data_IF_673248718114
#
_entry.id   IF_673248718114
#
_cell.length_a   1.000
_cell.length_b   1.000
_cell.length_c   1.000
_cell.angle_alpha   90.00
_cell.angle_beta   90.00
_cell.angle_gamma   90.00
#
_symmetry.space_group_name_H-M   'P 1'
#
loop_
_entity.id
_entity.type
_entity.pdbx_description
1 polymer ?
#
# COMPACT_ATOMS: atom_id res chain seq x y z
N UNK A 1 -77.23 29.52 -31.89
CA UNK A 1 -76.61 28.50 -31.64
C UNK A 1 -75.10 28.61 -32.25
N UNK A 2 -74.25 28.74 -31.31
CA UNK A 2 -72.50 29.19 -31.48
C UNK A 2 -71.94 27.40 -31.69
N UNK A 3 -71.74 27.39 -32.76
CA UNK A 3 -70.78 26.11 -33.22
C UNK A 3 -69.49 26.67 -32.66
N UNK A 4 -69.57 26.42 -31.42
CA UNK A 4 -67.73 25.73 -30.78
C UNK A 4 -67.34 24.41 -31.44
N UNK A 5 -66.66 25.00 -32.32
CA UNK A 5 -65.51 23.99 -32.97
C UNK A 5 -64.52 23.29 -31.98
N UNK A 6 -64.77 22.51 -31.65
CA UNK A 6 -64.14 21.22 -30.39
C UNK A 6 -62.30 20.90 -31.56
N UNK A 7 -61.79 21.76 -31.45
CA UNK A 7 -60.38 21.48 -31.75
C UNK A 7 -59.75 20.95 -31.02
N UNK A 8 -59.45 19.24 -31.24
CA UNK A 8 -58.98 18.36 -30.82
C UNK A 8 -57.64 18.53 -31.14
N UNK A 9 -56.97 18.89 -29.91
CA UNK A 9 -55.26 18.89 -30.50
C UNK A 9 -54.94 17.56 -30.41
N UNK A 10 -54.66 17.18 -31.33
CA UNK A 10 -54.06 15.40 -31.47
C UNK A 10 -52.92 15.87 -30.68
N UNK A 11 -52.32 15.13 -29.81
CA UNK A 11 -51.14 15.39 -29.36
C UNK A 11 -50.33 14.50 -30.31
N UNK A 12 -49.17 15.01 -30.67
CA UNK A 12 -48.57 13.79 -31.57
C UNK A 12 -47.48 13.15 -30.78
N UNK A 13 -47.62 11.66 -30.92
CA UNK A 13 -47.20 10.68 -30.20
C UNK A 13 -46.00 10.44 -31.29
N UNK A 14 -44.77 10.69 -31.27
CA UNK A 14 -43.67 10.26 -32.14
C UNK A 14 -43.25 8.50 -31.95
N UNK A 15 -42.43 7.87 -32.68
CA UNK A 15 -41.79 6.69 -32.62
C UNK A 15 -40.48 6.62 -31.50
N UNK A 16 -40.22 5.67 -30.28
CA UNK A 16 -39.12 5.31 -29.46
C UNK A 16 -37.67 6.45 -30.25
N UNK A 17 -37.41 6.24 -31.60
CA UNK A 17 -36.29 6.79 -32.15
C UNK A 17 -36.43 8.30 -32.62
N UNK A 18 -37.29 9.14 -32.42
CA UNK A 18 -37.94 10.01 -32.86
C UNK A 18 -38.30 10.63 -31.92
N UNK A 19 -37.76 12.49 -32.09
CA UNK A 19 -37.83 13.40 -31.08
C UNK A 19 -39.33 14.63 -31.80
N UNK A 20 -39.82 15.03 -31.30
CA UNK A 20 -41.09 16.20 -31.61
C UNK A 20 -40.17 17.27 -31.85
N UNK A 21 -40.54 18.26 -32.85
CA UNK A 21 -40.14 19.33 -32.90
C UNK A 21 -40.56 20.30 -33.64
N UNK A 22 -41.21 21.29 -33.13
CA UNK A 22 -41.97 22.09 -33.71
C UNK A 22 -43.87 21.80 -34.48
N UNK A 23 -44.07 20.27 -33.62
CA UNK A 23 -44.96 19.18 -34.44
C UNK A 23 -44.58 18.53 -35.55
N UNK A 24 -43.76 18.16 -35.49
CA UNK A 24 -43.11 17.55 -36.41
C UNK A 24 -42.11 16.13 -35.76
N UNK A 25 -42.29 15.41 -36.39
CA UNK A 25 -41.97 13.77 -35.68
C UNK A 25 -40.41 13.69 -36.13
N UNK A 26 -39.21 13.47 -35.77
CA UNK A 26 -38.00 13.85 -36.50
C UNK A 26 -37.42 12.60 -35.76
N UNK A 27 -36.24 12.14 -37.06
CA UNK A 27 -35.52 11.02 -36.50
C UNK A 27 -34.34 11.18 -35.70
N UNK A 28 -34.02 10.87 -34.74
CA UNK A 28 -32.77 10.77 -33.69
C UNK A 28 -31.55 10.85 -34.63
N UNK A 29 -30.57 11.27 -34.06
CA UNK A 29 -29.03 10.84 -34.39
C UNK A 29 -28.58 9.80 -34.01
N UNK A 30 -28.10 8.91 -34.15
CA UNK A 30 -27.29 7.84 -33.72
C UNK A 30 -26.28 7.86 -32.93
N UNK A 31 -25.56 7.09 -31.99
CA UNK A 31 -24.72 6.52 -31.12
C UNK A 31 -23.56 7.34 -31.83
N UNK A 32 -22.62 8.34 -31.68
CA UNK A 32 -21.53 9.19 -31.92
C UNK A 32 -21.85 10.55 -32.77
N UNK A 33 -22.80 10.35 -32.47
CA UNK A 33 -23.30 12.06 -33.04
C UNK A 33 -24.18 12.76 -32.22
N UNK A 34 -24.38 13.98 -33.23
CA UNK A 34 -25.54 15.14 -32.36
C UNK A 34 -26.18 15.70 -33.64
N UNK A 35 -27.19 15.95 -33.32
CA UNK A 35 -27.82 16.83 -34.04
C UNK A 35 -27.02 18.37 -34.47
N UNK A 36 -27.26 18.31 -35.99
CA UNK A 36 -26.53 19.73 -36.82
C UNK A 36 -27.52 20.81 -36.74
N UNK A 37 -28.24 20.03 -37.46
CA UNK A 37 -29.71 20.85 -38.01
C UNK A 37 -30.96 19.96 -37.52
N UNK A 38 -32.32 20.30 -37.11
CA UNK A 38 -33.18 19.72 -37.31
C UNK A 38 -33.86 19.53 -38.52
N UNK A 39 -34.92 18.20 -38.46
CA UNK A 39 -35.56 17.82 -39.73
C UNK A 39 -37.13 19.16 -39.92
N UNK A 40 -36.78 19.15 -41.15
CA UNK A 40 -38.03 19.90 -41.44
C UNK A 40 -39.23 18.86 -42.54
N UNK A 41 -40.63 19.25 -42.76
CA UNK A 41 -41.08 18.76 -43.43
C UNK A 41 -40.47 17.70 -44.85
N UNK A 42 -39.52 18.51 -45.27
CA UNK A 42 -38.87 17.90 -46.25
C UNK A 42 -37.31 17.58 -46.28
N UNK A 43 -36.85 17.68 -45.13
CA UNK A 43 -35.56 17.26 -45.18
C UNK A 43 -35.08 16.44 -43.40
N UNK A 44 -34.52 15.38 -43.47
CA UNK A 44 -34.45 14.75 -41.75
C UNK A 44 -33.12 15.47 -41.04
N UNK A 45 -33.50 15.26 -40.19
CA UNK A 45 -32.57 15.48 -39.18
C UNK A 45 -30.65 15.09 -39.97
N UNK A 46 -30.33 16.73 -39.58
CA UNK A 46 -28.68 16.34 -39.95
C UNK A 46 -28.18 16.25 -38.48
N UNK A 47 -26.93 14.83 -38.99
CA UNK A 47 -26.21 14.98 -37.90
C UNK A 47 -24.92 15.01 -38.14
N UNK A 48 -23.95 15.26 -36.88
CA UNK A 48 -22.43 15.43 -36.81
C UNK A 48 -22.14 15.00 -35.94
N UNK A 49 -20.64 14.25 -35.68
CA UNK A 49 -19.73 13.64 -35.14
C UNK A 49 -19.53 14.08 -33.92
N UNK A 50 -19.92 13.53 -32.71
CA UNK A 50 -19.41 13.84 -31.57
C UNK A 50 -17.58 14.42 -31.95
N UNK A 51 -17.32 15.90 -31.75
CA UNK A 51 -15.89 16.28 -31.62
C UNK A 51 -15.20 16.03 -30.45
N UNK A 52 -14.03 15.75 -30.65
CA UNK A 52 -12.71 15.08 -30.28
C UNK A 52 -13.30 15.35 -28.39
N UNK A 53 -12.64 14.70 -27.47
CA UNK A 53 -13.25 14.37 -25.85
C UNK A 53 -15.12 14.68 -25.61
N UNK A 54 -15.50 14.21 -26.24
CA UNK A 54 -17.25 13.95 -26.43
C UNK A 54 -17.59 13.10 -26.73
N UNK A 55 -18.91 12.19 -26.12
CA UNK A 55 -19.15 10.80 -26.61
C UNK A 55 -21.02 11.03 -26.45
N UNK A 56 -21.48 10.27 -27.08
CA UNK A 56 -23.11 10.26 -27.38
C UNK A 56 -23.28 8.39 -27.51
N UNK A 57 -23.66 8.02 -26.27
CA UNK A 57 -23.66 6.55 -26.08
C UNK A 57 -25.08 5.72 -26.28
N UNK A 58 -26.38 6.57 -26.78
CA UNK A 58 -27.65 6.35 -26.76
C UNK A 58 -28.16 7.25 -28.11
N UNK A 59 -29.12 6.91 -29.10
CA UNK A 59 -29.80 7.77 -29.93
C UNK A 59 -30.42 8.61 -28.96
N UNK A 60 -30.01 9.92 -29.82
CA UNK A 60 -30.45 11.46 -29.18
C UNK A 60 -30.70 12.26 -29.87
N UNK A 61 -31.43 13.80 -29.59
CA UNK A 61 -32.12 14.92 -29.89
C UNK A 61 -30.56 15.92 -29.45
N UNK A 62 -29.91 15.68 -29.14
CA UNK A 62 -29.30 16.79 -28.50
C UNK A 62 -28.04 17.27 -29.43
N UNK A 63 -27.84 18.93 -29.38
CA UNK A 63 -27.04 19.70 -30.00
C UNK A 63 -25.70 19.79 -29.77
N UNK A 64 -25.52 19.07 -28.33
CA UNK A 64 -24.12 18.98 -27.88
C UNK A 64 -24.03 17.11 -27.26
N UNK A 65 -22.77 17.18 -27.29
CA UNK A 65 -22.55 15.55 -27.26
C UNK A 65 -21.67 15.74 -25.32
N UNK A 66 -21.86 15.12 -24.85
CA UNK A 66 -21.52 14.81 -23.17
C UNK A 66 -20.17 14.90 -23.46
N UNK A 67 -19.23 15.70 -22.31
CA UNK A 67 -17.74 15.32 -22.25
C UNK A 67 -17.42 13.72 -21.85
N UNK A 68 -16.56 13.64 -21.75
CA UNK A 68 -15.85 13.05 -21.86
C UNK A 68 -15.17 12.57 -20.03
N UNK A 69 -15.40 11.55 -19.10
CA UNK A 69 -14.85 11.65 -17.98
C UNK A 69 -12.91 11.44 -18.05
N UNK A 70 -12.96 11.53 -16.86
CA UNK A 70 -11.38 11.92 -17.10
C UNK A 70 -10.65 11.04 -15.34
N UNK A 71 -9.77 10.11 -15.70
CA UNK A 71 -9.38 9.27 -14.86
C UNK A 71 -8.56 9.47 -14.03
N UNK A 72 -7.88 10.82 -14.01
CA UNK A 72 -6.69 11.96 -13.58
C UNK A 72 -6.52 11.77 -11.43
N UNK A 73 -8.03 11.43 -11.48
CA UNK A 73 -7.81 11.95 -9.87
C UNK A 73 -7.70 10.38 -8.95
N UNK A 74 -7.76 10.79 -7.87
CA UNK A 74 -8.01 9.77 -6.59
C UNK A 74 -7.76 8.33 -7.42
N UNK A 75 -6.56 7.73 -7.48
CA UNK A 75 -5.70 6.60 -7.56
C UNK A 75 -6.54 5.59 -8.92
N UNK A 76 -7.04 6.40 -9.64
CA UNK A 76 -7.89 5.77 -10.82
C UNK A 76 -6.93 5.77 -12.15
N UNK A 77 -7.16 5.00 -13.61
CA UNK A 77 -6.31 5.12 -14.36
C UNK A 77 -7.57 4.76 -15.43
N UNK A 78 -7.29 5.00 -16.87
CA UNK A 78 -7.64 4.45 -17.92
C UNK A 78 -7.85 3.48 -18.48
N UNK A 79 -9.03 2.70 -18.27
CA UNK A 79 -9.18 1.36 -18.54
C UNK A 79 -9.11 1.69 -20.40
N UNK A 80 -10.30 2.15 -20.09
CA UNK A 80 -10.74 1.96 -22.09
C UNK A 80 -11.10 3.38 -21.98
N UNK A 81 -10.25 4.45 -22.93
CA UNK A 81 -10.26 5.50 -23.37
C UNK A 81 -11.65 6.49 -23.68
N UNK A 82 -11.72 7.60 -23.86
CA UNK A 82 -12.93 7.74 -24.46
C UNK A 82 -13.10 7.45 -26.03
N UNK A 83 -14.62 6.55 -26.33
CA UNK A 83 -15.12 7.03 -28.09
C UNK A 83 -16.40 7.89 -28.13
N UNK A 84 -16.49 7.62 -29.25
CA UNK A 84 -17.36 8.53 -30.16
C UNK A 84 -18.60 7.85 -29.66
N UNK A 85 -19.14 6.44 -29.24
CA UNK A 85 -20.49 6.35 -28.47
C UNK A 85 -20.56 6.06 -27.51
N UNK A 86 -19.03 5.85 -26.71
CA UNK A 86 -19.05 5.57 -25.25
C UNK A 86 -17.94 6.57 -24.65
N UNK A 87 -18.33 7.02 -23.06
CA UNK A 87 -17.51 7.37 -22.03
C UNK A 87 -16.43 6.62 -21.91
N UNK A 88 -15.26 7.17 -21.51
CA UNK A 88 -14.12 7.01 -20.91
C UNK A 88 -14.63 5.82 -20.02
N UNK A 89 -13.95 4.63 -19.62
CA UNK A 89 -13.91 3.81 -18.54
C UNK A 89 -12.29 3.76 -17.60
N UNK A 90 -13.01 4.07 -16.16
CA UNK A 90 -11.61 4.28 -15.06
C UNK A 90 -11.55 3.02 -14.72
N UNK A 91 -10.56 2.13 -14.52
CA UNK A 91 -9.96 1.52 -13.02
C UNK A 91 -9.36 1.88 -12.08
N UNK A 92 -9.36 1.58 -10.98
CA UNK A 92 -8.17 1.77 -9.85
C UNK A 92 -6.14 1.40 -10.31
N UNK A 93 -5.56 2.58 -10.16
CA UNK A 93 -4.39 2.03 -10.11
C UNK A 93 -3.87 1.20 -8.95
N UNK A 94 -2.44 -0.14 -9.75
CA UNK A 94 -2.29 -0.84 -8.23
C UNK A 94 -1.70 -0.22 -6.71
N UNK A 95 -2.44 -1.01 -6.25
CA UNK A 95 -2.53 -0.67 -4.49
C UNK A 95 -3.79 0.03 -4.04
N UNK A 96 -4.42 0.56 -5.11
CA UNK A 96 -6.12 1.07 -4.74
C UNK A 96 -7.38 0.10 -5.21
N UNK A 97 -8.21 -0.31 -4.26
CA UNK A 97 -9.33 -0.73 -4.66
C UNK A 97 -10.73 0.49 -4.64
N UNK A 98 -11.98 -0.11 -5.65
CA UNK A 98 -12.92 0.68 -5.65
C UNK A 98 -13.68 1.31 -4.88
N UNK A 99 -14.41 2.43 -4.54
CA UNK A 99 -15.41 2.17 -3.45
C UNK A 99 -16.15 2.84 -4.25
N UNK A 100 -16.84 3.28 -5.28
CA UNK A 100 -17.94 3.86 -5.99
C UNK A 100 -17.81 3.16 -7.85
N UNK A 101 -18.46 2.15 -7.37
CA UNK A 101 -18.72 1.44 -8.50
C UNK A 101 -19.82 1.65 -9.86
N UNK A 102 -19.50 2.17 -10.89
CA UNK A 102 -20.11 2.46 -12.53
C UNK A 102 -20.44 1.20 -12.98
N UNK A 103 -20.84 1.20 -14.05
CA UNK A 103 -21.67 -0.42 -14.55
C UNK A 103 -20.38 -0.64 -15.22
N UNK A 104 -19.74 -0.06 -16.01
CA UNK A 104 -18.50 -0.80 -16.35
C UNK A 104 -17.22 -0.41 -16.12
N UNK A 105 -17.30 0.69 -14.91
CA UNK A 105 -15.68 1.29 -14.38
C UNK A 105 -16.12 1.67 -13.04
N UNK A 106 -14.72 2.02 -12.44
CA UNK A 106 -14.73 2.34 -11.07
C UNK A 106 -15.15 4.62 -10.98
N UNK A 107 -15.71 4.96 -10.19
CA UNK A 107 -15.79 6.71 -10.31
C UNK A 107 -14.81 7.11 -8.83
N UNK A 108 -14.62 6.19 -7.96
CA UNK A 108 -13.70 6.75 -7.06
C UNK A 108 -12.80 5.63 -6.56
N UNK A 109 -11.70 5.38 -6.27
CA UNK A 109 -10.99 4.42 -5.45
C UNK A 109 -10.35 4.88 -4.60
N UNK A 110 -9.48 3.93 -3.74
CA UNK A 110 -8.87 4.66 -2.49
C UNK A 110 -7.66 3.60 -2.29
N UNK A 111 -6.73 4.11 -2.00
CA UNK A 111 -5.33 3.53 -0.78
C UNK A 111 -5.49 2.37 -0.59
N UNK A 112 -5.29 0.77 -0.90
CA UNK A 112 -5.25 -0.16 -0.06
C UNK A 112 -4.31 0.11 1.14
N UNK A 113 -5.15 -0.17 2.16
CA UNK A 113 -4.62 0.07 3.77
C UNK A 113 -3.49 -0.95 4.07
N UNK A 114 -2.50 -0.59 5.00
CA UNK A 114 -1.43 -1.19 5.39
C UNK A 114 -1.54 -1.94 6.80
N UNK A 115 -0.71 -3.36 6.54
CA UNK A 115 -1.23 -3.63 8.14
C UNK A 115 -0.20 -3.10 9.00
N UNK A 116 -0.09 -2.95 10.21
CA UNK A 116 0.62 -2.41 11.15
C UNK A 116 1.70 -3.49 11.76
N UNK A 117 2.67 -3.35 12.00
CA UNK A 117 3.69 -4.38 13.07
C UNK A 117 3.03 -4.77 13.91
N UNK A 118 3.19 -6.01 13.96
CA UNK A 118 2.16 -6.67 14.88
C UNK A 118 1.10 -7.81 14.19
N UNK A 119 0.67 -7.42 12.83
CA UNK A 119 -0.14 -7.59 11.79
C UNK A 119 0.70 -8.40 10.51
N UNK A 120 -0.37 -9.67 9.98
CA UNK A 120 -0.02 -10.34 8.48
C UNK A 120 -0.73 -9.82 7.77
N UNK A 121 -0.67 -9.50 6.58
CA UNK A 121 -1.67 -9.94 5.36
C UNK A 121 -2.06 -11.32 5.15
N UNK A 122 -3.32 -10.77 5.82
CA UNK A 122 -4.46 -12.43 5.61
C UNK A 122 -5.12 -12.53 4.35
N UNK A 123 -5.38 -11.23 3.45
CA UNK A 123 -5.77 -11.54 2.57
C UNK A 123 -5.01 -9.83 1.66
N UNK A 124 -4.64 -10.37 0.08
CA UNK A 124 -4.12 -9.73 -0.28
C UNK A 124 -5.50 -8.67 -1.01
N UNK A 125 -5.19 -7.68 -0.85
CA UNK A 125 -6.22 -6.40 -1.63
C UNK A 125 -6.25 -6.43 -3.30
N UNK A 126 -7.43 -6.21 -3.63
CA UNK A 126 -7.51 -6.34 -4.94
C UNK A 126 -8.52 -5.12 -5.65
N UNK A 127 -8.75 -4.88 -6.99
CA UNK A 127 -9.10 -3.54 -7.63
C UNK A 127 -10.52 -3.69 -6.83
N UNK A 128 -11.02 -5.25 -6.31
CA UNK A 128 -12.64 -4.43 -5.67
C UNK A 128 -12.31 -4.43 -3.87
N UNK A 129 -11.44 -4.54 -3.09
CA UNK A 129 -11.29 -5.06 -2.25
C UNK A 129 -10.26 -4.56 -1.50
N UNK A 130 -10.35 -4.12 -0.15
CA UNK A 130 -9.29 -3.77 0.67
C UNK A 130 -8.75 -4.96 0.94
N UNK A 131 -7.35 -4.81 1.62
CA UNK A 131 -6.26 -5.57 2.05
C UNK A 131 -7.20 -5.50 3.06
N UNK A 132 -7.14 -7.38 3.88
CA UNK A 132 -7.46 -7.79 5.46
C UNK A 132 -5.74 -7.70 5.52
N UNK A 133 -6.00 -7.45 7.15
CA UNK A 133 -5.05 -8.02 8.12
C UNK A 133 -5.52 -8.49 9.08
N UNK A 134 -4.45 -9.60 9.88
CA UNK A 134 -4.85 -10.61 11.16
C UNK A 134 -3.43 -10.31 12.32
N UNK A 135 -3.87 -10.24 13.47
CA UNK A 135 -2.87 -10.16 14.60
C UNK A 135 -1.76 -11.32 14.24
N UNK A 136 -0.57 -11.32 14.47
CA UNK A 136 0.17 -12.70 14.84
C UNK A 136 -0.02 -13.20 16.20
N UNK A 137 0.09 -14.03 16.55
CA UNK A 137 0.03 -15.66 17.87
C UNK A 137 1.05 -15.06 18.25
N UNK A 138 1.14 -15.56 19.78
CA UNK A 138 2.19 -15.55 20.60
C UNK A 138 3.20 -16.55 20.10
N UNK A 139 4.48 -15.74 20.32
CA UNK A 139 5.93 -16.89 19.68
C UNK A 139 6.13 -16.63 17.64
N UNK A 140 5.29 -15.21 17.54
CA UNK A 140 5.55 -15.08 15.90
C UNK A 140 5.60 -13.41 15.92
N UNK A 141 6.07 -12.75 14.78
CA UNK A 141 6.18 -11.65 14.09
C UNK A 141 6.30 -11.14 13.23
N UNK A 142 5.14 -9.96 12.71
CA UNK A 142 5.41 -9.78 11.32
C UNK A 142 5.93 -7.96 11.03
N UNK A 143 6.61 -7.76 10.22
CA UNK A 143 6.29 -5.73 10.30
C UNK A 143 5.15 -5.37 9.67
N UNK A 144 3.93 -6.24 9.04
CA UNK A 144 3.17 -5.62 8.51
C UNK A 144 3.47 -5.68 7.08
N UNK A 145 4.41 -6.40 6.70
CA UNK A 145 4.00 -6.51 5.07
C UNK A 145 4.67 -7.85 4.71
N UNK A 146 4.38 -8.84 5.55
CA UNK A 146 4.28 -10.02 5.27
C UNK A 146 2.85 -10.83 4.88
N UNK A 147 3.00 -12.00 3.97
CA UNK A 147 1.32 -12.88 3.93
C UNK A 147 1.30 -13.61 5.38
N UNK A 148 2.22 -13.84 6.03
CA UNK A 148 2.39 -14.62 7.76
C UNK A 148 2.98 -14.15 8.46
N UNK A 149 2.40 -14.26 9.69
CA UNK A 149 3.91 -14.11 10.91
C UNK A 149 5.07 -15.36 10.80
N UNK A 150 6.00 -14.74 11.02
CA UNK A 150 7.37 -15.35 11.68
C UNK A 150 7.21 -16.12 12.73
N UNK A 151 7.81 -17.42 12.93
CA UNK A 151 8.10 -17.55 14.52
C UNK A 151 9.34 -16.87 14.88
N UNK A 152 9.78 -16.38 15.77
CA UNK A 152 10.17 -15.93 16.99
C UNK A 152 11.70 -17.02 16.70
N UNK A 153 12.78 -16.55 16.79
CA UNK A 153 13.82 -16.79 16.63
C UNK A 153 13.82 -17.74 18.11
N UNK A 154 14.69 -19.15 18.49
CA UNK A 154 14.62 -19.82 19.50
C UNK A 154 16.13 -19.92 19.92
N UNK A 155 16.94 -18.82 20.56
CA UNK A 155 18.09 -18.75 21.13
C UNK A 155 18.71 -19.73 21.41
N UNK A 156 17.77 -20.64 22.35
CA UNK A 156 18.15 -21.89 23.21
C UNK A 156 18.64 -22.99 21.82
N UNK A 157 18.08 -22.76 20.99
CA UNK A 157 18.57 -23.95 19.87
C UNK A 157 19.62 -23.26 19.15
N UNK A 158 20.27 -22.03 18.64
CA UNK A 158 21.13 -21.57 18.60
C UNK A 158 22.46 -21.25 19.25
N UNK A 159 22.56 -22.12 20.88
CA UNK A 159 23.51 -21.83 21.71
C UNK A 159 23.63 -20.68 22.40
N UNK A 160 23.02 -19.79 21.67
CA UNK A 160 22.85 -18.17 22.48
C UNK A 160 21.76 -18.19 23.54
N UNK A 161 22.60 -16.69 24.49
CA UNK A 161 21.11 -16.61 25.25
C UNK A 161 20.50 -15.46 24.87
N UNK A 162 18.98 -15.46 25.17
CA UNK A 162 17.95 -14.53 24.79
C UNK A 162 18.48 -12.93 25.44
N UNK A 163 18.65 -12.31 24.65
CA UNK A 163 18.86 -10.69 25.12
C UNK A 163 18.12 -9.97 25.59
N UNK A 164 16.63 -10.35 24.61
CA UNK A 164 15.15 -9.72 24.51
C UNK A 164 14.37 -10.47 24.25
N UNK A 165 13.27 -10.68 24.97
CA UNK A 165 12.49 -11.56 23.81
C UNK A 165 11.59 -10.60 22.60
N UNK A 166 11.03 -11.39 21.83
CA UNK A 166 10.25 -11.08 20.81
C UNK A 166 9.13 -10.54 21.17
N UNK A 167 8.56 -9.77 20.09
CA UNK A 167 7.37 -9.34 20.69
C UNK A 167 6.30 -9.74 18.84
N UNK A 168 5.14 -9.11 19.01
CA UNK A 168 4.26 -9.50 17.53
C UNK A 168 5.17 -8.96 16.55
N UNK A 169 5.50 -7.45 16.58
CA UNK A 169 5.99 -6.78 15.82
C UNK A 169 8.05 -7.08 15.58
N UNK A 170 8.19 -7.67 16.24
CA UNK A 170 10.09 -8.04 15.95
C UNK A 170 10.02 -9.25 16.69
N UNK A 171 11.15 -9.96 15.99
CA UNK A 171 12.27 -11.16 16.41
C UNK A 171 13.12 -10.93 17.97
N UNK A 172 12.88 -11.89 18.51
CA UNK A 172 13.60 -12.65 19.94
C UNK A 172 15.32 -12.24 19.05
N UNK A 173 16.15 -11.06 20.17
CA UNK A 173 17.14 -10.91 19.88
C UNK A 173 18.08 -11.84 20.77
N UNK A 174 18.95 -12.16 20.26
CA UNK A 174 19.94 -13.37 20.67
C UNK A 174 21.78 -12.99 20.72
N UNK A 175 22.49 -13.18 21.57
CA UNK A 175 23.17 -13.27 22.07
C UNK A 175 24.48 -13.93 22.72
N UNK A 176 26.03 -13.91 22.62
CA UNK A 176 26.70 -14.80 23.29
C UNK A 176 26.69 -14.89 24.72
N UNK A 177 27.40 -15.94 25.19
CA UNK A 177 26.66 -16.29 26.82
C UNK A 177 28.48 -15.96 27.21
N UNK A 178 28.94 -14.45 27.69
CA UNK A 178 29.94 -14.25 28.15
C UNK A 178 30.17 -15.29 29.22
N UNK A 179 30.95 -16.17 29.24
CA UNK A 179 31.64 -16.95 30.07
C UNK A 179 32.34 -15.84 30.73
N UNK A 180 32.36 -15.72 31.69
CA UNK A 180 32.66 -15.26 33.21
C UNK A 180 33.90 -16.49 33.41
N UNK A 181 33.91 -17.55 33.29
CA UNK A 181 34.58 -18.75 33.27
C UNK A 181 35.88 -18.41 33.06
N UNK A 182 36.43 -17.78 31.62
CA UNK A 182 37.50 -17.98 31.39
C UNK A 182 38.63 -16.90 31.94
N UNK A 183 38.16 -15.71 32.74
CA UNK A 183 38.43 -14.76 33.33
C UNK A 183 38.51 -15.24 34.89
N UNK A 184 37.82 -15.85 34.86
CA UNK A 184 38.24 -16.64 36.19
C UNK A 184 39.04 -17.61 36.64
N UNK A 185 38.75 -18.31 35.58
CA UNK A 185 40.28 -19.87 35.78
C UNK A 185 41.62 -18.79 35.24
N UNK A 186 41.68 -18.04 34.30
CA UNK A 186 42.69 -16.98 34.26
C UNK A 186 43.43 -16.48 35.51
N UNK A 187 42.67 -15.81 35.95
CA UNK A 187 42.67 -15.30 37.28
C UNK A 187 43.15 -16.27 38.60
N UNK A 188 42.48 -17.55 38.70
CA UNK A 188 42.84 -18.35 39.81
C UNK A 188 43.60 -19.15 39.34
N UNK A 189 44.42 -19.39 38.05
CA UNK A 189 45.63 -19.66 37.53
C UNK A 189 46.32 -18.93 38.08
N UNK A 190 46.26 -17.88 37.53
CA UNK A 190 47.45 -16.45 38.19
C UNK A 190 47.57 -16.46 39.56
N UNK A 191 46.43 -16.50 40.47
CA UNK A 191 46.53 -16.17 41.53
C UNK A 191 47.40 -17.51 41.90
N UNK A 192 47.52 -18.87 41.95
CA UNK A 192 47.96 -20.19 41.97
C UNK A 192 49.34 -20.20 41.56
N UNK A 193 49.73 -19.40 40.52
CA UNK A 193 51.46 -19.25 39.71
C UNK A 193 51.80 -18.15 41.06
N UNK A 194 51.50 -17.38 41.29
CA UNK A 194 51.56 -16.39 41.96
C UNK A 194 52.15 -16.75 43.56
N UNK A 195 51.09 -17.64 44.06
CA UNK A 195 51.16 -17.93 45.65
C UNK A 195 52.55 -19.20 45.30
N UNK A 196 52.71 -20.07 44.70
CA UNK A 196 53.15 -20.93 44.58
C UNK A 196 55.42 -20.15 43.95
N UNK A 197 55.34 -19.11 43.43
CA UNK A 197 56.54 -18.46 43.43
C UNK A 197 56.13 -17.38 44.53
N UNK A 198 55.91 -18.04 45.64
CA UNK A 198 56.30 -17.51 47.26
C UNK A 198 57.70 -17.03 47.26
N UNK A 199 58.30 -15.89 47.21
CA UNK A 199 59.63 -15.34 46.92
C UNK A 199 60.28 -14.44 46.47
N UNK A 200 60.61 -12.92 47.32
CA UNK A 200 60.92 -12.10 46.23
C UNK A 200 61.84 -11.80 45.40
N UNK A 201 61.74 -11.11 44.21
CA UNK A 201 62.13 -11.12 43.73
C UNK A 201 61.90 -9.93 42.05
N UNK A 202 62.47 -8.97 41.89
CA UNK A 202 61.96 -8.01 41.06
C UNK A 202 62.18 -8.68 39.60
N UNK A 203 61.29 -8.56 38.72
CA UNK A 203 61.19 -8.69 37.44
C UNK A 203 59.75 -8.52 36.40
N UNK A 204 59.88 -7.68 35.61
CA UNK A 204 60.48 -7.42 34.49
C UNK A 204 58.94 -8.65 33.42
N UNK A 205 58.62 -6.93 32.72
CA UNK A 205 57.63 -7.54 31.90
C UNK A 205 57.09 -8.39 30.90
N UNK A 206 55.72 -8.98 30.28
CA UNK A 206 55.23 -9.48 29.70
C UNK A 206 54.27 -9.00 29.19
N UNK A 207 54.31 -7.45 28.24
CA UNK A 207 52.87 -7.54 27.28
C UNK A 207 52.76 -8.39 26.45
N UNK A 208 52.11 -9.07 26.57
CA UNK A 208 50.78 -9.70 25.57
C UNK A 208 49.37 -9.46 25.17
N UNK A 209 49.59 -8.40 24.29
CA UNK A 209 48.37 -7.75 23.84
C UNK A 209 47.71 -9.15 22.86
N UNK A 210 46.53 -9.28 23.66
CA UNK A 210 45.33 -10.75 22.90
C UNK A 210 44.68 -9.09 22.24
N UNK A 211 44.57 -8.64 20.76
CA UNK A 211 44.29 -8.24 20.28
C UNK A 211 43.11 -8.88 19.58
N UNK A 212 41.55 -8.87 20.22
CA UNK A 212 40.49 -9.27 19.66
C UNK A 212 39.14 -8.11 19.42
N UNK A 213 38.85 -8.37 18.01
CA UNK A 213 38.10 -7.53 17.23
C UNK A 213 36.83 -7.29 18.11
N UNK A 214 36.60 -5.47 18.21
CA UNK A 214 35.33 -5.14 18.21
C UNK A 214 35.43 -4.54 20.21
N UNK A 215 36.25 -3.56 19.98
CA UNK A 215 36.22 -2.61 21.44
C UNK A 215 35.04 -1.82 21.71
N UNK A 216 34.49 -2.09 22.99
CA UNK A 216 33.60 -0.65 23.43
C UNK A 216 33.73 -0.66 24.77
N UNK A 217 33.87 -1.94 25.44
CA UNK A 217 33.64 -2.26 27.14
C UNK A 217 35.03 -2.56 27.48
N UNK A 218 36.10 -2.50 27.30
CA UNK A 218 37.19 -2.88 27.60
C UNK A 218 38.39 -1.55 28.65
N UNK A 219 37.80 -0.52 28.24
CA UNK A 219 38.79 1.20 28.70
C UNK A 219 37.64 1.08 30.14
N UNK A 220 37.10 0.75 30.86
CA UNK A 220 37.02 0.09 32.51
C UNK A 220 37.28 -0.59 33.31
N UNK A 221 38.02 -1.28 32.64
CA UNK A 221 38.42 -3.17 33.12
C UNK A 221 40.30 -2.27 33.70
N UNK A 222 40.86 -2.06 32.68
CA UNK A 222 42.15 -1.06 32.55
C UNK A 222 42.42 -0.14 33.87
N UNK A 223 40.86 0.72 33.86
CA UNK A 223 41.41 2.06 34.52
C UNK A 223 40.93 1.29 36.15
N UNK A 224 39.75 0.47 36.37
CA UNK A 224 40.05 -0.09 37.68
C UNK A 224 41.69 -0.64 38.00
N UNK A 225 42.10 -1.56 37.39
CA UNK A 225 43.54 -1.91 37.86
C UNK A 225 44.64 -1.09 37.45
N UNK A 226 44.48 0.05 37.00
CA UNK A 226 45.84 1.31 36.86
C UNK A 226 45.03 1.91 38.23
N UNK A 227 43.76 1.87 38.77
CA UNK A 227 44.02 2.48 40.13
C UNK A 227 43.84 1.69 41.47
N UNK A 228 44.41 0.15 41.38
CA UNK A 228 44.77 -0.96 42.93
C UNK A 228 46.54 -0.09 42.34
N UNK A 229 46.94 0.10 41.22
CA UNK A 229 48.14 0.10 41.45
C UNK A 229 49.08 1.15 41.97
N UNK A 230 48.37 2.30 42.00
CA UNK A 230 48.16 3.59 42.56
C UNK A 230 48.25 3.68 43.83
N UNK A 231 46.95 2.91 44.85
CA UNK A 231 47.11 2.89 45.79
C UNK A 231 48.04 2.07 46.97
N UNK A 232 49.08 1.63 46.34
CA UNK A 232 49.92 0.52 46.99
C UNK A 232 51.32 1.41 46.57
N UNK A 233 51.52 2.28 46.36
CA UNK A 233 52.97 3.24 46.43
C UNK A 233 52.64 4.15 47.42
#
# INVERSE_FOLDING_TARGET
>A
MTLMRDFRVDSITCHLTEYEIEGECCPMCPPGTRVKTDCTEFKSTSCQKCPERTYMDLPNRLKRCYPCSTCGSAGLKEKLGCQLNADTVCEPMEGFYCTDLKSEGCAAAQKHRRCEPGQFISKMGTASTDTECSECSSGSFSDGTMLSCQPHTQCEKENLQLIKAGTSSTDAECGEKSSNTTGIVIGVLFFLVAATIGGGGQAGGAEEEVALPGKKNIVLYLNIIRQFFWALL
#
